data_IF_258433948193
#
_entry.id   IF_258433948193
#
_cell.length_a   1.000
_cell.length_b   1.000
_cell.length_c   1.000
_cell.angle_alpha   90.00
_cell.angle_beta   90.00
_cell.angle_gamma   90.00
#
_symmetry.space_group_name_H-M   'P 1'
#
loop_
_entity.id
_entity.type
_entity.pdbx_description
1 polymer ?
#
# COMPACT_ATOMS: atom_id res chain seq x y z
N UNK A 1 -14.46 10.04 92.79
CA UNK A 1 -15.48 10.37 91.84
C UNK A 1 -15.39 9.61 90.62
N UNK A 2 -15.92 9.19 89.67
CA UNK A 2 -15.86 8.71 88.29
C UNK A 2 -15.71 9.43 86.68
N UNK A 3 -14.86 9.16 85.96
CA UNK A 3 -15.51 7.87 84.92
C UNK A 3 -14.55 7.23 84.27
N UNK A 4 -15.60 6.39 83.71
CA UNK A 4 -14.33 5.25 82.57
C UNK A 4 -14.65 5.81 81.28
N UNK A 5 -13.91 5.60 80.28
CA UNK A 5 -14.26 4.80 78.48
C UNK A 5 -13.18 5.01 78.00
N UNK A 6 -12.56 3.69 77.36
CA UNK A 6 -12.51 2.93 76.61
C UNK A 6 -11.35 3.47 75.15
N UNK A 7 -10.51 2.74 74.55
CA UNK A 7 -10.37 2.25 72.85
C UNK A 7 -10.45 3.51 72.16
N UNK A 8 -9.84 3.18 70.51
CA UNK A 8 -8.93 2.19 70.48
C UNK A 8 -7.86 2.81 69.38
N UNK A 9 -6.93 1.42 68.57
CA UNK A 9 -6.06 1.80 67.40
C UNK A 9 -6.38 2.95 66.55
N UNK A 10 -4.68 3.20 65.67
CA UNK A 10 -4.86 3.01 64.83
C UNK A 10 -3.29 3.91 64.10
N UNK A 11 -2.29 2.38 63.50
CA UNK A 11 -1.27 2.60 63.03
C UNK A 11 -1.54 3.50 61.59
N UNK A 12 -1.18 4.37 60.79
CA UNK A 12 -1.52 4.73 59.55
C UNK A 12 0.10 5.01 59.01
N UNK A 13 -0.06 3.53 58.52
CA UNK A 13 0.81 3.60 57.13
C UNK A 13 0.21 3.62 55.89
N UNK A 14 -0.34 4.95 55.22
CA UNK A 14 -0.26 5.22 54.02
C UNK A 14 1.05 4.71 52.85
N UNK A 15 0.44 3.58 51.90
CA UNK A 15 0.74 3.07 51.06
C UNK A 15 -0.13 3.52 49.75
N UNK A 16 -0.47 4.50 49.31
CA UNK A 16 -0.71 4.61 47.90
C UNK A 16 -0.82 3.53 46.97
N UNK A 17 -1.48 2.92 46.96
CA UNK A 17 -1.56 1.63 45.82
C UNK A 17 -1.56 2.89 43.99
N UNK A 18 -0.14 3.56 43.65
CA UNK A 18 -0.34 3.81 42.31
C UNK A 18 -1.26 3.03 41.71
N UNK A 19 -2.28 2.67 41.18
CA UNK A 19 -3.19 2.05 40.27
C UNK A 19 -2.81 2.76 39.09
N UNK A 20 -1.82 2.29 37.79
CA UNK A 20 -1.52 2.54 36.84
C UNK A 20 -3.02 1.97 36.21
N UNK A 21 -4.07 2.92 36.09
CA UNK A 21 -5.17 2.38 34.93
C UNK A 21 -4.19 2.41 33.56
N UNK A 22 -4.49 1.16 32.89
CA UNK A 22 -3.97 1.46 31.68
C UNK A 22 -5.28 1.31 30.90
N UNK A 23 -5.17 2.51 30.43
CA UNK A 23 -7.00 2.60 29.82
C UNK A 23 -6.28 1.94 28.18
N UNK A 24 -7.20 1.13 27.77
CA UNK A 24 -6.97 0.38 26.45
C UNK A 24 -6.44 1.34 25.33
N UNK A 25 -5.32 1.52 24.44
CA UNK A 25 -4.76 2.31 23.68
C UNK A 25 -6.80 2.01 22.67
N UNK A 26 -6.59 3.69 22.10
CA UNK A 26 -7.80 3.69 21.79
C UNK A 26 -7.49 3.10 20.26
N UNK A 27 -8.81 3.13 19.45
CA UNK A 27 -8.84 2.16 18.34
C UNK A 27 -8.79 3.50 17.50
N UNK A 28 -7.91 4.27 17.14
CA UNK A 28 -8.35 5.77 16.41
C UNK A 28 -8.12 5.63 15.38
N UNK A 29 -9.02 6.02 14.30
CA UNK A 29 -9.35 6.03 13.03
C UNK A 29 -8.48 6.13 12.14
N UNK A 30 -7.66 5.53 11.62
CA UNK A 30 -6.63 5.70 10.74
C UNK A 30 -7.11 4.67 9.67
N UNK A 31 -6.89 5.51 8.20
CA UNK A 31 -7.15 4.70 6.75
C UNK A 31 -5.90 5.18 5.54
N UNK A 32 -5.71 3.87 5.30
CA UNK A 32 -4.77 4.35 4.12
C UNK A 32 -4.21 2.75 3.56
N UNK A 33 -3.73 2.79 2.06
CA UNK A 33 -3.20 2.20 1.42
C UNK A 33 -2.16 2.68 0.26
N UNK A 34 -1.58 1.48 -0.40
CA UNK A 34 -0.53 1.54 -1.48
C UNK A 34 -0.72 1.62 -2.59
N UNK A 35 -0.88 3.08 -3.56
CA UNK A 35 -1.58 3.12 -4.46
C UNK A 35 -1.04 2.56 -5.81
N UNK A 36 0.30 2.75 -5.52
CA UNK A 36 1.33 2.68 -7.15
C UNK A 36 2.75 2.35 -6.16
N UNK A 37 3.69 1.40 -6.91
CA UNK A 37 2.73 0.61 -7.39
C UNK A 37 1.63 -0.28 -6.73
N UNK A 38 0.69 -0.50 -7.39
CA UNK A 38 -0.66 -0.88 -6.77
C UNK A 38 -0.80 -2.52 -5.93
N UNK A 39 -1.05 -1.87 -4.61
CA UNK A 39 -1.36 -2.98 -3.76
C UNK A 39 -1.95 -3.84 -4.10
N UNK A 40 -2.28 -5.09 -4.08
CA UNK A 40 -3.16 -6.32 -3.50
C UNK A 40 -4.53 -5.58 -3.16
N UNK A 41 -5.00 -4.84 -2.45
CA UNK A 41 -5.99 -4.37 -2.12
C UNK A 41 -6.30 -3.05 -2.89
N UNK A 42 -5.37 -2.70 -3.67
CA UNK A 42 -5.91 -1.52 -4.80
C UNK A 42 -5.78 -2.07 -5.98
N UNK A 43 -5.49 -3.52 -5.98
CA UNK A 43 -5.71 -4.76 -7.45
C UNK A 43 -7.11 -4.56 -7.11
N UNK A 44 -7.74 -5.03 -5.89
CA UNK A 44 -9.08 -5.50 -5.40
C UNK A 44 -10.17 -4.32 -5.87
N UNK A 45 -9.61 -3.21 -5.40
CA UNK A 45 -10.29 -1.74 -5.21
C UNK A 45 -10.54 -1.80 -6.69
N UNK A 46 -9.96 -1.94 -7.87
CA UNK A 46 -9.50 -1.64 -9.17
C UNK A 46 -11.01 -2.63 -10.19
N UNK A 47 -10.66 -3.60 -9.67
CA UNK A 47 -11.30 -4.82 -9.76
C UNK A 47 -10.50 -5.95 -10.81
N UNK A 48 -9.29 -5.31 -10.50
CA UNK A 48 -8.08 -6.33 -11.35
C UNK A 48 -8.00 -7.87 -10.70
N UNK A 49 -8.01 -7.97 -9.71
CA UNK A 49 -8.37 -9.19 -9.13
C UNK A 49 -9.54 -9.32 -8.55
N UNK A 50 -10.11 -10.40 -8.64
CA UNK A 50 -11.74 -10.68 -7.92
C UNK A 50 -11.39 -10.80 -6.68
N UNK A 51 -11.98 -9.79 -5.60
CA UNK A 51 -12.00 -10.09 -4.10
C UNK A 51 -13.10 -9.52 -2.94
N UNK A 52 -13.53 -10.20 -2.50
CA UNK A 52 -14.91 -10.13 -1.33
C UNK A 52 -14.65 -8.67 -0.76
N UNK A 53 -14.39 -8.19 0.47
CA UNK A 53 -15.28 -7.45 0.90
C UNK A 53 -14.12 -6.13 0.86
N UNK A 54 -13.02 -6.15 0.45
CA UNK A 54 -11.44 -5.74 0.60
C UNK A 54 -11.80 -4.27 -0.82
N UNK A 55 -12.63 -4.69 -1.97
CA UNK A 55 -12.36 -3.78 -3.05
C UNK A 55 -12.82 -3.03 -2.62
N UNK A 56 -14.22 -2.38 -1.73
CA UNK A 56 -15.19 -1.98 -1.27
C UNK A 56 -14.19 -0.57 0.09
N UNK A 57 -13.13 -0.77 0.24
CA UNK A 57 -12.47 -0.18 1.54
C UNK A 57 -10.62 -0.42 1.45
N UNK A 58 -10.31 -0.21 0.21
CA UNK A 58 -8.89 -0.94 0.75
C UNK A 58 -8.34 -0.44 1.32
N UNK A 59 -8.78 1.04 2.14
CA UNK A 59 -7.91 1.68 3.04
C UNK A 59 -7.66 0.74 4.37
N UNK A 60 -8.79 0.19 4.26
CA UNK A 60 -8.79 -0.34 5.95
C UNK A 60 -8.02 -1.82 6.48
N UNK A 61 -6.98 -2.00 6.09
CA UNK A 61 -6.14 -3.11 6.20
C UNK A 61 -5.43 -3.07 7.32
N UNK A 62 -6.60 -3.06 8.26
CA UNK A 62 -5.95 -2.65 9.95
C UNK A 62 -5.11 -3.85 10.40
N UNK A 63 -4.32 -3.57 11.43
CA UNK A 63 -3.91 -4.74 12.70
C UNK A 63 -2.96 -4.28 13.57
N UNK A 64 -2.67 -5.19 14.06
CA UNK A 64 -1.60 -5.25 15.56
C UNK A 64 -0.09 -5.05 14.64
N UNK A 65 0.11 -4.12 15.61
CA UNK A 65 1.92 -3.64 14.54
C UNK A 65 2.72 -5.06 15.00
N UNK A 66 3.47 -4.99 14.07
CA UNK A 66 4.67 -6.11 14.24
C UNK A 66 4.20 -7.20 13.32
N UNK A 67 3.16 -7.42 12.70
CA UNK A 67 3.04 -8.36 11.91
C UNK A 67 3.62 -8.70 10.53
N UNK A 68 3.58 -9.54 9.77
CA UNK A 68 4.51 -9.99 8.24
C UNK A 68 3.03 -10.12 6.69
N UNK A 69 1.90 -10.92 7.48
CA UNK A 69 1.15 -10.56 6.51
C UNK A 69 0.30 -9.96 5.64
N UNK A 70 0.11 -10.17 4.61
CA UNK A 70 -0.87 -8.89 3.54
C UNK A 70 -2.13 -8.34 4.67
N UNK A 71 -3.03 -9.45 5.11
CA UNK A 71 -3.77 -8.96 5.73
C UNK A 71 -3.81 -8.09 7.09
N UNK A 72 -2.80 -7.90 7.57
CA UNK A 72 -2.25 -7.43 8.74
C UNK A 72 -3.00 -8.41 9.82
N UNK A 73 -3.37 -9.70 9.74
CA UNK A 73 -4.14 -10.77 10.79
C UNK A 73 -5.52 -10.59 10.59
N UNK A 74 -6.11 -9.75 9.86
CA UNK A 74 -7.58 -9.47 9.75
C UNK A 74 -7.79 -10.63 8.80
N UNK A 75 -8.95 -11.35 9.41
CA UNK A 75 -9.46 -12.49 8.94
C UNK A 75 -10.65 -12.31 7.66
N UNK A 76 -10.87 -11.03 7.71
CA UNK A 76 -12.24 -10.44 6.70
C UNK A 76 -11.31 -10.37 5.40
N UNK A 77 -10.12 -9.77 5.30
CA UNK A 77 -9.32 -9.52 4.04
C UNK A 77 -8.04 -10.90 4.30
N UNK A 78 -8.32 -11.81 4.59
CA UNK A 78 -7.27 -13.23 4.45
C UNK A 78 -6.97 -13.57 2.97
N UNK A 79 -7.62 -12.86 1.66
CA UNK A 79 -7.76 -13.39 1.02
C UNK A 79 -5.99 -12.29 0.22
N UNK A 80 -6.13 -10.96 0.82
CA UNK A 80 -4.67 -11.05 0.82
C UNK A 80 -3.52 -11.79 0.66
N UNK A 81 -3.66 -12.34 1.62
CA UNK A 81 -2.40 -13.56 2.24
C UNK A 81 -2.09 -14.69 0.88
N UNK A 82 -3.53 -14.80 0.24
CA UNK A 82 -3.62 -15.83 -0.69
C UNK A 82 -2.93 -15.57 -2.21
N UNK A 83 -1.40 -15.90 -2.07
CA UNK A 83 -0.62 -15.80 -3.10
C UNK A 83 -0.67 -16.52 -4.50
N UNK A 84 -1.75 -17.71 -4.68
CA UNK A 84 -2.63 -18.45 -5.76
C UNK A 84 -3.70 -17.62 -6.58
N UNK A 85 -4.02 -16.40 -6.14
CA UNK A 85 -4.61 -15.31 -6.29
C UNK A 85 -3.82 -14.82 -7.82
N UNK A 86 -4.58 -14.47 -8.97
CA UNK A 86 -3.91 -13.82 -10.09
C UNK A 86 -3.34 -11.90 -9.43
N UNK A 87 -2.35 -12.00 -8.71
CA UNK A 87 -2.01 -10.64 -8.70
C UNK A 87 -1.20 -10.19 -9.88
N UNK A 88 -1.33 -8.78 -10.05
CA UNK A 88 -0.41 -8.47 -10.98
C UNK A 88 0.45 -7.97 -10.41
N UNK A 89 1.62 -8.39 -11.26
CA UNK A 89 3.11 -7.92 -10.77
C UNK A 89 3.35 -6.71 -11.62
N UNK A 90 4.27 -5.50 -11.18
CA UNK A 90 4.17 -4.52 -11.72
C UNK A 90 5.75 -4.82 -11.81
N UNK A 91 6.04 -3.73 -12.67
CA UNK A 91 7.38 -3.60 -13.54
C UNK A 91 8.30 -2.51 -12.68
N UNK A 92 9.39 -2.70 -11.91
CA UNK A 92 9.93 -1.81 -10.96
C UNK A 92 11.36 -1.54 -11.63
N UNK A 93 11.97 -0.65 -11.48
CA UNK A 93 13.76 -0.51 -11.56
C UNK A 93 14.05 -0.79 -10.22
N UNK A 94 15.52 -0.50 -10.01
CA UNK A 94 16.19 -1.08 -8.82
C UNK A 94 16.10 -0.37 -7.94
N UNK A 95 15.48 1.44 -8.01
CA UNK A 95 14.76 2.15 -7.20
C UNK A 95 13.38 2.83 -8.00
N UNK A 96 12.63 2.46 -6.36
CA UNK A 96 10.80 2.82 -7.35
C UNK A 96 10.18 4.29 -5.86
N UNK A 97 9.00 4.42 -6.63
CA UNK A 97 8.60 5.35 -6.02
C UNK A 97 7.25 4.58 -5.34
N UNK A 98 6.79 4.56 -4.22
CA UNK A 98 5.30 4.27 -3.62
C UNK A 98 4.56 5.06 -2.98
N UNK A 99 3.59 5.35 -3.55
CA UNK A 99 2.63 6.55 -2.99
C UNK A 99 1.83 5.85 -2.18
N UNK A 100 1.78 6.16 -1.35
CA UNK A 100 0.35 6.72 -0.20
C UNK A 100 -0.45 7.40 -0.42
N UNK A 101 -2.08 6.93 0.13
CA UNK A 101 -3.03 7.44 -0.16
C UNK A 101 -3.95 7.42 1.40
N UNK A 102 -4.15 8.53 2.07
CA UNK A 102 -4.73 8.48 3.10
C UNK A 102 -5.90 9.20 2.95
N UNK A 103 -7.20 8.61 3.17
CA UNK A 103 -8.56 9.01 3.87
C UNK A 103 -8.95 9.48 4.55
N UNK A 104 -8.38 8.77 6.24
CA UNK A 104 -8.11 9.56 7.21
C UNK A 104 -7.00 9.21 7.69
N UNK A 105 -6.01 10.50 7.83
CA UNK A 105 -4.71 10.97 8.56
C UNK A 105 -4.36 10.44 10.03
N UNK A 106 -3.24 10.21 10.55
CA UNK A 106 -3.30 10.05 11.94
C UNK A 106 -1.68 10.23 12.32
N UNK A 107 -1.73 9.98 13.21
CA UNK A 107 -0.02 10.17 13.77
C UNK A 107 0.84 9.31 13.29
N UNK A 108 1.37 9.44 12.72
CA UNK A 108 2.44 8.21 12.27
C UNK A 108 3.78 8.32 12.99
N UNK A 109 4.26 7.33 13.44
CA UNK A 109 5.42 6.72 13.76
C UNK A 109 6.40 6.65 12.92
N UNK A 110 6.13 5.35 11.78
CA UNK A 110 7.09 5.50 10.35
C UNK A 110 6.00 4.77 9.59
N UNK A 111 6.88 4.44 8.09
CA UNK A 111 6.70 3.84 7.26
C UNK A 111 7.71 2.55 7.19
N UNK A 112 7.53 1.60 7.05
CA UNK A 112 8.56 0.45 6.60
C UNK A 112 8.41 -0.60 5.37
N UNK A 113 9.20 -0.83 4.65
CA UNK A 113 8.73 -1.72 3.78
C UNK A 113 10.09 -2.63 3.51
N UNK A 114 9.50 -4.06 3.80
CA UNK A 114 10.01 -5.50 3.93
C UNK A 114 9.82 -6.32 2.60
N UNK A 115 10.74 -7.17 2.09
CA UNK A 115 10.97 -8.10 1.51
C UNK A 115 11.38 -9.74 2.13
N UNK A 116 10.23 -10.56 2.24
CA UNK A 116 10.38 -11.72 3.45
C UNK A 116 10.50 -10.81 4.88
N UNK A 117 11.58 -11.35 5.18
CA UNK A 117 12.06 -10.93 6.63
C UNK A 117 13.38 -9.45 6.51
N UNK A 118 13.37 -8.92 5.20
CA UNK A 118 14.50 -8.03 5.25
C UNK A 118 13.92 -6.86 4.84
N UNK A 119 14.50 -5.74 6.12
CA UNK A 119 13.61 -4.33 5.89
C UNK A 119 14.46 -3.97 4.90
N UNK A 120 13.89 -3.26 4.08
CA UNK A 120 14.62 -2.52 2.84
C UNK A 120 14.42 -1.46 3.19
N UNK A 121 13.77 -0.33 3.48
CA UNK A 121 13.55 0.75 3.89
C UNK A 121 12.60 1.02 5.11
N UNK A 122 12.87 2.11 5.97
CA UNK A 122 11.96 3.13 6.77
C UNK A 122 12.07 4.63 6.75
N UNK A 123 10.71 5.12 7.04
CA UNK A 123 10.84 6.27 6.75
C UNK A 123 10.22 7.14 8.08
N UNK A 124 10.93 7.69 8.71
CA UNK A 124 10.42 8.17 9.93
C UNK A 124 9.60 9.52 9.86
N UNK A 125 7.98 8.90 10.52
CA UNK A 125 6.88 9.99 10.62
C UNK A 125 6.58 10.89 12.29
N UNK A 126 7.92 10.97 12.69
CA UNK A 126 8.13 12.03 13.83
C UNK A 126 6.87 12.09 15.07
N UNK A 127 5.94 11.52 14.54
CA UNK A 127 4.39 11.39 15.21
C UNK A 127 4.01 12.66 15.00
N UNK A 128 4.01 12.77 13.69
CA UNK A 128 3.22 13.89 12.77
C UNK A 128 1.97 13.22 12.04
N UNK A 129 1.25 13.60 11.87
CA UNK A 129 0.09 14.22 11.07
C UNK A 129 0.75 13.98 9.58
N UNK A 130 0.73 12.96 8.54
CA UNK A 130 1.01 13.67 7.17
C UNK A 130 0.00 13.83 6.85
N UNK A 131 0.87 14.41 5.28
CA UNK A 131 -0.19 14.95 3.77
C UNK A 131 -1.16 13.74 3.96
N UNK A 132 -1.77 14.01 2.91
CA UNK A 132 -3.00 13.46 1.99
C UNK A 132 -2.23 11.60 1.27
N UNK A 133 -1.36 12.14 0.42
CA UNK A 133 -0.76 11.25 -0.32
C UNK A 133 1.10 11.69 0.50
N UNK A 134 1.60 10.41 0.61
CA UNK A 134 2.93 9.87 0.21
C UNK A 134 3.79 9.74 -0.14
N UNK A 135 4.94 9.77 -0.60
CA UNK A 135 5.62 9.06 -1.40
C UNK A 135 7.13 9.27 -0.80
N UNK A 136 7.17 7.63 -0.95
CA UNK A 136 8.88 7.00 -0.64
C UNK A 136 9.46 6.88 -1.56
N UNK A 137 10.64 6.81 -1.69
CA UNK A 137 11.85 6.26 -2.84
C UNK A 137 12.19 4.95 -2.46
N UNK A 138 11.92 3.56 -2.96
CA UNK A 138 12.63 2.50 -1.80
C UNK A 138 13.47 2.38 -2.78
N UNK A 139 14.46 1.80 -2.35
CA UNK A 139 15.52 1.38 -3.08
C UNK A 139 15.98 -0.09 -2.88
N UNK A 140 15.64 -1.15 -3.96
CA UNK A 140 15.75 -2.57 -3.46
C UNK A 140 17.05 -3.52 -3.53
N UNK A 141 18.20 -2.45 -3.69
CA UNK A 141 19.42 -3.33 -3.35
C UNK A 141 19.67 -4.29 -4.06
N UNK A 142 20.21 -5.12 -3.52
CA UNK A 142 20.37 -6.67 -4.83
C UNK A 142 19.69 -7.61 -4.91
N UNK A 143 17.93 -7.15 -4.14
CA UNK A 143 16.73 -7.88 -4.71
C UNK A 143 16.70 -7.69 -6.62
N UNK A 144 16.45 -8.25 -7.10
CA UNK A 144 15.95 -8.48 -8.56
C UNK A 144 14.81 -9.78 -9.07
N UNK A 145 14.08 -9.59 -9.89
CA UNK A 145 12.90 -10.49 -10.55
C UNK A 145 11.45 -10.30 -9.65
N UNK A 146 10.61 -11.08 -9.70
CA UNK A 146 9.40 -11.23 -8.61
C UNK A 146 9.57 -11.10 -7.67
N UNK A 147 9.02 -10.03 -6.48
CA UNK A 147 9.43 -9.89 -5.33
C UNK A 147 8.12 -9.79 -4.60
N UNK A 148 7.50 -9.83 -3.75
CA UNK A 148 6.69 -9.45 -2.59
C UNK A 148 6.91 -8.37 -1.80
N UNK A 149 6.47 -6.78 -1.82
CA UNK A 149 6.85 -6.43 -0.71
C UNK A 149 6.22 -6.02 0.10
N UNK A 150 6.04 -6.13 1.18
CA UNK A 150 5.36 -5.90 1.64
C UNK A 150 5.57 -4.38 2.64
N UNK A 151 4.83 -3.47 2.66
CA UNK A 151 4.67 -2.24 3.34
C UNK A 151 3.72 -1.81 4.62
N UNK A 152 4.16 -0.98 5.75
CA UNK A 152 4.03 -0.96 6.75
C UNK A 152 3.56 0.27 7.22
N UNK A 153 2.72 0.76 7.14
CA UNK A 153 2.42 2.02 8.01
C UNK A 153 2.07 2.19 9.71
N UNK A 154 2.89 2.34 10.70
CA UNK A 154 2.96 2.32 11.73
C UNK A 154 2.18 3.64 12.13
N UNK A 155 0.74 3.72 12.99
CA UNK A 155 0.20 4.91 13.99
C UNK A 155 1.09 4.95 14.84
N UNK A 156 1.38 6.43 15.29
CA UNK A 156 2.07 6.50 16.55
C UNK A 156 1.41 6.43 17.49
N UNK A 157 0.34 6.60 17.45
CA UNK A 157 -0.49 6.87 19.18
C UNK A 157 -1.12 5.79 19.51
N UNK A 158 -1.83 4.56 18.06
CA UNK A 158 -2.27 2.93 18.54
C UNK A 158 -1.41 2.27 18.85
N UNK A 159 -2.25 0.90 19.08
CA UNK A 159 -1.26 -0.30 18.19
C UNK A 159 -1.22 -0.73 17.46
N UNK A 160 -1.47 -0.34 16.39
CA UNK A 160 -1.94 -0.43 15.58
C UNK A 160 -1.02 -0.27 14.17
N UNK A 161 -1.26 -0.95 13.07
CA UNK A 161 -0.70 -0.75 11.69
C UNK A 161 -1.40 -1.10 10.54
N UNK A 162 -1.06 -0.19 9.29
CA UNK A 162 -1.51 -1.01 8.11
C UNK A 162 -1.12 -1.74 7.08
N UNK A 163 -1.11 -2.69 6.85
CA UNK A 163 -0.43 -3.57 5.80
C UNK A 163 -0.99 -3.09 4.37
N UNK A 164 -0.32 -3.33 3.40
CA UNK A 164 -0.33 -3.60 2.37
C UNK A 164 0.87 -4.31 1.37
N UNK A 165 0.51 -5.40 0.84
CA UNK A 165 1.45 -6.72 -0.03
C UNK A 165 1.13 -5.73 -1.84
N UNK A 166 2.38 -5.63 -2.20
CA UNK A 166 2.62 -5.30 -3.77
C UNK A 166 3.38 -6.10 -4.06
N UNK A 167 2.78 -6.89 -5.20
CA UNK A 167 3.66 -7.51 -6.34
C UNK A 167 4.66 -7.00 -7.59
N UNK A 168 5.59 -7.15 -7.16
CA UNK A 168 6.62 -6.18 -8.24
C UNK A 168 7.84 -7.45 -9.13
N UNK A 169 8.29 -6.82 -10.36
CA UNK A 169 8.90 -7.33 -11.02
C UNK A 169 9.99 -6.41 -10.73
N UNK A 170 11.58 -6.62 -9.99
CA UNK A 170 12.92 -5.88 -10.01
C UNK A 170 13.19 -5.66 -11.01
N UNK A 171 14.00 -4.54 -11.39
CA UNK A 171 15.20 -4.80 -12.43
C UNK A 171 14.39 -5.47 -14.04
N UNK A 172 13.35 -5.46 -13.92
CA UNK A 172 12.23 -5.82 -15.34
C UNK A 172 11.94 -5.01 -16.27
N UNK A 173 12.68 -4.15 -16.38
CA UNK A 173 13.06 -3.76 -17.65
C UNK A 173 12.26 -4.04 -18.83
N UNK A 174 11.31 -4.22 -19.79
CA UNK A 174 10.63 -4.83 -21.21
C UNK A 174 11.19 -5.66 -21.67
N UNK A 175 11.96 -7.29 -20.77
CA UNK A 175 12.68 -8.16 -21.97
C UNK A 175 12.03 -9.02 -22.34
N UNK A 176 10.73 -8.83 -23.25
CA UNK A 176 10.55 -9.66 -23.61
C UNK A 176 11.36 -11.01 -24.43
N UNK A 177 12.27 -11.67 -23.93
CA UNK A 177 12.90 -12.88 -23.96
C UNK A 177 12.41 -14.23 -23.59
N UNK A 178 11.17 -14.87 -23.91
CA UNK A 178 11.13 -15.95 -24.19
C UNK A 178 11.16 -16.50 -25.50
N UNK A 179 12.50 -17.24 -25.59
CA UNK A 179 12.83 -17.93 -26.78
C UNK A 179 11.86 -19.44 -26.92
N UNK A 180 11.20 -19.49 -27.65
CA UNK A 180 10.42 -20.72 -27.27
C UNK A 180 9.26 -20.94 -28.92
N UNK A 181 9.98 -20.97 -29.92
CA UNK A 181 9.67 -21.66 -31.11
C UNK A 181 8.18 -22.28 -31.28
N UNK A 182 8.27 -21.67 -32.62
CA UNK A 182 7.31 -22.19 -33.72
C UNK A 182 6.24 -21.44 -34.58
N UNK A 183 6.69 -20.85 -35.88
CA UNK A 183 5.57 -21.31 -37.42
C UNK A 183 4.37 -20.72 -37.30
N UNK A 184 4.06 -20.21 -37.91
CA UNK A 184 3.29 -19.97 -38.86
C UNK A 184 1.90 -18.61 -38.97
N UNK A 185 2.20 -18.02 -40.26
CA UNK A 185 1.43 -16.78 -40.26
C UNK A 185 -0.18 -16.79 -40.12
N UNK A 186 -0.76 -15.59 -39.83
CA UNK A 186 -2.42 -15.70 -39.69
C UNK A 186 -2.85 -14.15 -38.90
N UNK A 187 -3.45 -13.40 -40.25
CA UNK A 187 -4.58 -12.52 -39.39
C UNK A 187 -4.27 -11.25 -37.97
N UNK A 188 -4.27 -10.02 -38.62
CA UNK A 188 -4.38 -8.83 -37.10
C UNK A 188 -5.44 -9.22 -36.01
N UNK A 189 -5.20 -9.69 -35.27
CA UNK A 189 -5.59 -9.47 -34.08
C UNK A 189 -5.21 -8.00 -33.15
N UNK A 190 -6.30 -7.37 -33.05
CA UNK A 190 -5.28 -6.35 -31.98
C UNK A 190 -5.05 -6.82 -30.13
N UNK A 191 -3.43 -6.80 -30.66
CA UNK A 191 -2.94 -6.92 -29.60
C UNK A 191 -2.39 -6.99 -28.05
N UNK A 192 -3.07 -7.24 -27.10
CA UNK A 192 -2.91 -7.20 -25.94
C UNK A 192 -2.48 -6.14 -25.32
N UNK A 193 -2.65 -4.75 -25.09
CA UNK A 193 -2.36 -3.48 -24.36
C UNK A 193 -1.08 -3.90 -23.48
N UNK A 194 0.10 -3.93 -24.08
CA UNK A 194 1.51 -4.19 -23.24
C UNK A 194 2.19 -3.24 -22.51
N UNK A 195 1.57 -2.35 -22.63
CA UNK A 195 1.53 -1.00 -21.69
C UNK A 195 1.11 -0.92 -19.89
N UNK A 196 1.88 -0.07 -19.06
CA UNK A 196 1.03 -0.25 -17.95
C UNK A 196 -0.09 0.37 -17.67
N UNK A 197 -1.26 -0.50 -17.21
CA UNK A 197 -1.96 0.30 -17.16
C UNK A 197 -2.28 2.47 -16.44
N UNK A 198 -2.87 2.72 -17.15
CA UNK A 198 -3.00 4.42 -16.86
C UNK A 198 -4.00 4.42 -15.16
N UNK A 199 -3.01 5.03 -14.51
CA UNK A 199 -3.59 5.31 -12.94
C UNK A 199 -3.94 6.52 -12.35
N UNK A 200 -4.87 7.29 -12.33
CA UNK A 200 -5.31 8.49 -11.92
C UNK A 200 -4.16 9.53 -11.40
N UNK A 201 -3.78 8.56 -9.99
CA UNK A 201 -2.60 8.71 -9.03
C UNK A 201 -1.14 8.88 -9.36
N UNK A 202 -1.24 8.38 -10.83
CA UNK A 202 0.34 8.35 -11.54
C UNK A 202 0.74 9.85 -11.85
N UNK A 203 1.91 10.06 -11.71
CA UNK A 203 2.66 11.32 -12.11
C UNK A 203 3.42 10.58 -13.56
N UNK A 204 2.93 11.24 -14.57
CA UNK A 204 3.65 10.98 -16.21
C UNK A 204 4.67 11.02 -16.81
N UNK A 205 5.79 11.54 -17.07
CA UNK A 205 6.76 12.26 -17.68
C UNK A 205 6.12 12.18 -19.15
N UNK A 206 6.55 13.69 -20.31
CA UNK A 206 6.77 13.45 -21.91
C UNK A 206 7.08 12.11 -22.34
N UNK A 207 6.77 11.29 -23.00
CA UNK A 207 6.97 10.26 -23.70
C UNK A 207 6.96 8.87 -22.70
N UNK A 208 6.02 8.92 -22.08
CA UNK A 208 5.78 7.53 -20.85
C UNK A 208 4.27 7.12 -21.37
N UNK A 209 4.24 5.60 -21.56
CA UNK A 209 3.11 4.77 -22.05
C UNK A 209 2.39 4.33 -21.35
N UNK A 210 0.94 4.19 -21.48
CA UNK A 210 0.20 3.70 -20.70
C UNK A 210 -0.95 2.88 -21.40
N UNK A 211 -1.90 1.87 -20.50
CA UNK A 211 -2.50 1.55 -21.55
C UNK A 211 -4.04 1.76 -20.36
N UNK A 212 -5.07 2.33 -21.12
CA UNK A 212 -6.25 2.51 -20.78
C UNK A 212 -7.51 2.28 -22.07
N UNK A 213 -8.95 2.02 -21.52
CA UNK A 213 -9.95 1.57 -22.43
C UNK A 213 -9.30 0.61 -23.70
N UNK A 214 -8.61 0.06 -23.99
CA UNK A 214 -8.52 -1.27 -25.01
C UNK A 214 -7.50 -0.18 -26.59
N UNK A 215 -6.49 0.89 -25.52
CA UNK A 215 -5.47 1.65 -26.29
C UNK A 215 -4.22 2.13 -25.94
N UNK A 216 -3.02 2.06 -26.67
CA UNK A 216 -1.82 2.45 -25.85
C UNK A 216 -2.09 4.16 -25.88
N UNK A 217 -1.60 4.88 -25.05
CA UNK A 217 -1.30 6.33 -24.98
C UNK A 217 -0.12 6.55 -24.45
N UNK A 218 0.35 7.90 -24.56
CA UNK A 218 1.78 8.37 -24.86
C UNK A 218 1.50 9.61 -23.83
N UNK A 219 1.86 9.73 -22.58
CA UNK A 219 2.10 11.11 -22.12
C UNK A 219 3.32 12.43 -22.93
N UNK A 220 2.20 13.54 -23.33
CA UNK A 220 2.76 14.45 -24.71
C UNK A 220 3.99 15.12 -23.48
N UNK A 221 3.58 15.13 -22.09
CA UNK A 221 4.59 16.19 -20.99
C UNK A 221 3.91 15.58 -19.85
N UNK A 222 4.64 16.11 -18.81
CA UNK A 222 4.35 16.21 -17.24
C UNK A 222 3.01 16.36 -17.10
N UNK A 223 1.87 14.95 -16.72
CA UNK A 223 0.64 14.83 -16.23
C UNK A 223 0.64 13.99 -15.14
N UNK A 224 -0.52 14.28 -14.08
CA UNK A 224 -0.74 13.70 -13.50
C UNK A 224 -2.54 13.61 -13.14
N UNK A 225 -3.17 12.78 -13.11
CA UNK A 225 -4.45 12.75 -12.77
C UNK A 225 -5.65 13.06 -13.69
N UNK A 226 -5.07 13.27 -15.14
CA UNK A 226 -6.05 13.44 -16.24
C UNK A 226 -5.47 12.10 -16.77
N UNK A 227 -7.14 11.58 -17.26
CA UNK A 227 -7.65 10.46 -17.97
C UNK A 227 -7.64 10.29 -19.74
N UNK A 228 -6.72 9.41 -19.99
CA UNK A 228 -6.38 9.63 -21.58
C UNK A 228 -7.87 8.96 -22.09
N UNK A 229 -7.96 9.91 -23.50
CA UNK A 229 -9.04 10.10 -24.22
C UNK A 229 -9.88 10.98 -23.87
N UNK A 230 -10.13 11.54 -23.02
CA UNK A 230 -10.68 13.05 -22.56
C UNK A 230 -11.01 14.21 -23.24
N UNK A 231 -9.51 14.49 -23.49
CA UNK A 231 -9.11 16.21 -23.98
C UNK A 231 -9.20 15.58 -25.64
N UNK A 232 -9.04 14.82 -26.29
CA UNK A 232 -9.07 15.10 -27.65
C UNK A 232 -7.45 15.02 -27.89
N UNK A 233 -7.48 15.31 -29.23
CA UNK A 233 -6.01 15.65 -29.76
C UNK A 233 -4.86 16.65 -29.03
N UNK A 234 -5.81 17.90 -28.30
CA UNK A 234 -5.38 18.83 -27.78
C UNK A 234 -5.19 18.52 -25.96
N UNK A 235 -5.47 17.28 -25.49
CA UNK A 235 -5.15 16.21 -24.27
C UNK A 235 -3.54 16.44 -24.38
N UNK A 236 -3.56 16.15 -23.10
CA UNK A 236 -2.00 15.62 -22.11
C UNK A 236 -1.58 14.59 -22.81
N UNK A 237 -2.70 13.26 -23.28
CA UNK A 237 -1.93 12.23 -23.83
C UNK A 237 -2.70 12.04 -25.24
N UNK A 238 -1.60 11.12 -26.21
CA UNK A 238 -1.53 11.18 -27.45
C UNK A 238 -2.15 9.25 -27.73
N UNK A 239 -3.33 9.24 -27.92
CA UNK A 239 -3.48 7.65 -28.81
C UNK A 239 -2.49 7.32 -29.45
N UNK A 240 -2.18 6.45 -28.94
CA UNK A 240 -1.24 5.22 -30.05
C UNK A 240 -1.64 4.61 -31.07
N UNK A 241 -3.27 4.37 -30.52
CA UNK A 241 -4.20 3.33 -31.29
C UNK A 241 -4.55 2.00 -30.34
N UNK A 242 -5.59 1.44 -31.12
CA UNK A 242 -6.17 -0.24 -30.15
C UNK A 242 -4.63 -0.94 -29.62
N UNK A 243 -5.27 -1.49 -28.66
CA UNK A 243 -4.47 -2.46 -28.04
C UNK A 243 -5.49 -3.44 -27.34
#
# INVERSE_FOLDING_TARGET
MNTKKKAALAIGALVAPLLAISLPAGTASAHGWVTDPGSRQDQCAAGVVDCGQIKYEPQSVEGPKGLRSCSGGNAQFAELDDDSKGWRVTPVSSTHTFNWHHTARHSTANWQYFIGNTKIAEFDGRGAQPPADVSHQVNFGSFTGRQKVLAVWNVADTGNAFYACIDVNVGGGNGGGDNGGGGDGGDGEPGDCVAPLWSAGNVYTGGDTVSYNGHTWRAKWWVTGEQPGTTGEWGVWEDLGAC
#
